data_IF_429222228176
#
_entry.id   IF_429222228176
#
_cell.length_a   1.000
_cell.length_b   1.000
_cell.length_c   1.000
_cell.angle_alpha   90.00
_cell.angle_beta   90.00
_cell.angle_gamma   90.00
#
_symmetry.space_group_name_H-M   'P 1'
#
loop_
_entity.id
_entity.type
_entity.pdbx_description
1 polymer ?
#
# COMPACT_ATOMS: atom_id res chain seq x y z
N UNK A 1 73.68 24.96 44.17
CA UNK A 1 72.74 23.89 44.50
C UNK A 1 71.39 24.62 44.98
N UNK A 2 70.63 24.00 44.53
CA UNK A 2 69.26 23.77 44.83
C UNK A 2 68.16 25.43 45.09
N UNK A 3 67.64 25.91 44.71
CA UNK A 3 66.02 25.48 44.45
C UNK A 3 65.23 26.11 45.45
N UNK A 4 63.68 26.55 45.14
CA UNK A 4 62.69 27.30 45.58
C UNK A 4 62.12 28.67 45.16
N UNK A 5 61.43 28.31 44.21
CA UNK A 5 59.99 28.16 43.88
C UNK A 5 58.80 29.02 43.94
N UNK A 6 58.43 29.63 42.76
CA UNK A 6 57.75 30.86 42.83
C UNK A 6 55.60 30.04 42.51
N UNK A 7 55.06 30.41 43.39
CA UNK A 7 53.57 30.24 42.97
C UNK A 7 53.11 31.50 42.75
N UNK A 8 52.58 31.09 41.42
CA UNK A 8 51.21 31.97 40.34
C UNK A 8 49.63 30.76 40.44
N UNK A 9 49.08 31.05 40.75
CA UNK A 9 47.76 30.58 40.38
C UNK A 9 46.76 31.47 39.82
N UNK A 10 46.56 30.45 38.65
CA UNK A 10 45.92 31.31 37.52
C UNK A 10 44.69 29.91 36.66
N UNK A 11 43.46 30.24 37.01
CA UNK A 11 42.54 29.41 36.84
C UNK A 11 42.08 30.18 35.72
N UNK A 12 41.82 29.42 34.60
CA UNK A 12 41.55 29.50 33.49
C UNK A 12 40.11 28.75 33.15
N UNK A 13 39.08 29.06 33.03
CA UNK A 13 37.72 28.50 32.84
C UNK A 13 37.09 29.16 31.45
N UNK A 14 37.27 28.65 30.18
CA UNK A 14 36.77 28.53 29.03
C UNK A 14 35.94 27.43 28.38
N UNK A 15 35.15 27.08 28.67
CA UNK A 15 34.56 25.44 27.82
C UNK A 15 32.99 26.14 27.46
N UNK A 16 33.26 26.89 26.20
CA UNK A 16 31.70 27.11 25.79
C UNK A 16 30.49 26.11 25.99
N UNK A 17 29.26 26.12 26.13
CA UNK A 17 28.04 25.52 26.15
C UNK A 17 27.77 25.73 24.63
N UNK A 18 27.96 24.50 24.07
CA UNK A 18 27.34 24.51 22.00
C UNK A 18 25.92 24.06 23.01
N UNK A 19 25.18 24.51 23.22
CA UNK A 19 23.89 24.67 23.10
C UNK A 19 23.13 23.94 21.61
N UNK A 20 23.04 23.00 21.11
CA UNK A 20 23.13 22.12 19.36
C UNK A 20 21.31 22.43 19.69
N UNK A 21 20.62 23.70 18.91
CA UNK A 21 19.40 23.82 19.15
C UNK A 21 18.66 22.49 18.37
N UNK A 22 18.43 21.33 18.25
CA UNK A 22 17.86 20.20 17.80
C UNK A 22 16.30 21.18 17.33
N UNK A 23 16.94 21.83 16.13
CA UNK A 23 15.60 21.79 14.83
C UNK A 23 14.99 20.64 14.73
N UNK A 24 13.66 20.82 15.15
CA UNK A 24 12.70 19.32 15.08
C UNK A 24 12.80 19.19 13.43
N UNK A 25 13.73 18.78 12.79
CA UNK A 25 13.81 18.33 11.35
C UNK A 25 12.36 17.51 11.12
N UNK A 26 11.92 18.55 10.15
CA UNK A 26 10.37 17.85 9.92
C UNK A 26 10.52 16.84 9.06
N UNK A 27 9.79 15.59 8.99
CA UNK A 27 9.59 14.50 8.40
C UNK A 27 10.35 14.56 6.59
N UNK A 28 10.05 15.94 5.94
CA UNK A 28 10.50 16.41 4.79
C UNK A 28 12.22 16.75 4.56
N UNK A 29 12.45 17.18 5.54
CA UNK A 29 13.51 17.46 5.35
C UNK A 29 14.71 16.59 5.52
N UNK A 30 14.40 14.57 5.84
CA UNK A 30 15.07 13.89 6.40
C UNK A 30 15.28 13.29 4.81
N UNK A 31 16.64 13.19 4.50
CA UNK A 31 17.25 12.69 2.95
C UNK A 31 16.84 11.08 2.94
N UNK A 32 16.63 9.97 3.78
CA UNK A 32 16.33 8.98 3.13
C UNK A 32 14.54 9.03 3.01
N UNK A 33 13.42 9.62 3.41
CA UNK A 33 12.05 9.86 3.15
C UNK A 33 12.26 10.57 1.79
N UNK A 34 13.01 11.13 1.32
CA UNK A 34 12.78 11.92 0.28
C UNK A 34 13.59 11.06 -1.08
N UNK A 35 14.63 10.42 -0.26
CA UNK A 35 14.75 9.45 -1.95
C UNK A 35 13.78 8.39 -2.00
N UNK A 36 13.10 7.66 -0.77
CA UNK A 36 12.30 6.83 -0.74
C UNK A 36 10.92 7.20 -1.74
N UNK A 37 10.71 8.91 -1.38
CA UNK A 37 9.72 9.08 -2.03
C UNK A 37 9.96 9.23 -3.66
N UNK A 38 11.17 9.47 -3.92
CA UNK A 38 11.66 9.17 -5.33
C UNK A 38 11.64 8.23 -6.14
N UNK A 39 11.97 7.18 -5.52
CA UNK A 39 12.26 5.89 -5.71
C UNK A 39 11.03 5.17 -6.25
N UNK A 40 9.67 5.89 -5.03
CA UNK A 40 8.76 5.13 -4.62
C UNK A 40 7.62 5.75 -6.03
N UNK A 41 7.62 6.78 -6.55
CA UNK A 41 6.91 7.45 -7.52
C UNK A 41 7.36 6.98 -9.11
N UNK A 42 8.81 6.34 -8.93
CA UNK A 42 9.29 5.56 -10.15
C UNK A 42 9.16 4.49 -10.03
N UNK A 43 8.65 3.82 -8.95
CA UNK A 43 9.01 2.37 -9.10
C UNK A 43 7.90 2.06 -10.20
N UNK A 44 6.96 2.72 -10.24
CA UNK A 44 5.80 1.87 -11.56
C UNK A 44 6.34 1.63 -13.33
N UNK A 45 7.46 1.90 -13.11
CA UNK A 45 8.18 1.99 -14.28
C UNK A 45 9.94 1.50 -13.97
N UNK A 46 10.24 1.71 -12.58
CA UNK A 46 11.70 1.18 -12.67
C UNK A 46 11.94 -0.22 -12.05
N UNK A 47 10.78 -0.81 -11.44
CA UNK A 47 10.55 -2.24 -10.49
C UNK A 47 9.69 -3.24 -12.06
N UNK A 48 9.93 -3.99 -12.01
CA UNK A 48 9.99 -5.35 -13.21
C UNK A 48 8.33 -5.57 -12.98
N UNK A 49 7.45 -5.64 -13.51
CA UNK A 49 6.03 -5.94 -13.24
C UNK A 49 5.61 -6.91 -12.44
N UNK A 50 6.91 -8.26 -12.78
CA UNK A 50 6.36 -9.41 -12.28
C UNK A 50 7.38 -9.75 -11.17
N UNK A 51 8.04 -8.58 -10.23
CA UNK A 51 8.50 -8.07 -9.59
C UNK A 51 7.50 -7.86 -8.27
N UNK A 52 6.64 -6.82 -8.74
CA UNK A 52 5.74 -6.00 -7.83
C UNK A 52 4.30 -6.69 -7.89
N UNK A 53 3.94 -7.97 -9.15
CA UNK A 53 3.02 -8.94 -8.96
C UNK A 53 3.30 -10.41 -9.16
N UNK A 54 4.23 -11.15 -8.01
CA UNK A 54 4.76 -12.21 -8.58
C UNK A 54 3.30 -13.57 -8.91
N UNK A 55 4.21 -14.43 -9.76
CA UNK A 55 3.22 -15.24 -10.48
C UNK A 55 2.63 -16.14 -9.53
N UNK A 56 2.70 -15.96 -8.47
CA UNK A 56 2.65 -16.77 -6.87
C UNK A 56 2.66 -15.98 -5.72
N UNK A 57 1.28 -16.19 -5.25
CA UNK A 57 1.64 -15.31 -3.83
C UNK A 57 1.59 -16.24 -2.81
N UNK A 58 2.28 -16.46 -1.77
CA UNK A 58 2.12 -17.52 -0.58
C UNK A 58 1.90 -17.02 0.62
N UNK A 59 0.87 -17.09 1.41
CA UNK A 59 0.24 -16.89 1.72
C UNK A 59 0.03 -16.54 3.49
N UNK A 60 1.10 -17.03 4.15
CA UNK A 60 1.43 -17.63 5.59
C UNK A 60 -0.07 -17.02 6.46
N UNK A 61 -0.54 -17.54 7.38
CA UNK A 61 -1.81 -17.30 8.07
C UNK A 61 -2.39 -15.96 7.53
N UNK A 62 -2.75 -15.87 6.36
CA UNK A 62 -3.45 -14.71 5.85
C UNK A 62 -4.86 -15.12 5.26
N UNK A 63 -5.04 -16.17 5.90
CA UNK A 63 -6.20 -17.03 5.62
C UNK A 63 -7.47 -16.82 6.66
N UNK A 64 -8.80 -17.12 6.96
CA UNK A 64 -9.90 -17.22 7.92
C UNK A 64 -8.76 -18.51 8.78
N UNK A 65 -9.00 -18.17 10.47
CA UNK A 65 -8.36 -18.78 11.75
C UNK A 65 -7.19 -18.96 11.29
N UNK A 66 -6.53 -18.21 10.32
CA UNK A 66 -4.73 -18.31 10.59
C UNK A 66 -4.71 -19.21 9.30
N UNK A 67 -5.13 -19.97 8.32
CA UNK A 67 -4.55 -21.00 7.76
C UNK A 67 -4.16 -20.30 6.69
N UNK A 68 -3.31 -20.98 5.71
CA UNK A 68 -2.20 -20.73 4.66
C UNK A 68 -3.18 -20.32 3.95
N UNK A 69 -2.54 -19.39 2.65
CA UNK A 69 -3.19 -19.18 1.42
C UNK A 69 -2.39 -19.26 0.18
N UNK A 70 -2.50 -19.67 -0.83
CA UNK A 70 -1.61 -19.30 -1.93
C UNK A 70 -2.54 -18.57 -3.01
N UNK A 71 -2.20 -17.84 -3.82
CA UNK A 71 -2.57 -17.37 -5.17
C UNK A 71 -2.01 -17.19 -6.57
N UNK A 72 -2.90 -17.61 -7.41
CA UNK A 72 -1.90 -17.59 -9.13
C UNK A 72 -2.11 -16.95 -9.57
N UNK A 73 -1.03 -15.70 -10.22
CA UNK A 73 -1.57 -14.56 -11.28
C UNK A 73 -2.46 -14.92 -12.49
N UNK A 74 -3.85 -14.15 -12.58
CA UNK A 74 -4.22 -14.88 -14.30
C UNK A 74 -3.69 -13.34 -15.01
N UNK A 75 -3.57 -12.95 -14.83
CA UNK A 75 -2.75 -11.23 -15.93
C UNK A 75 -2.60 -10.33 -14.84
N UNK A 76 -1.77 -9.55 -15.28
CA UNK A 76 -1.17 -8.08 -15.14
C UNK A 76 -2.04 -7.31 -16.78
N UNK A 77 -3.20 -6.00 -15.79
CA UNK A 77 -3.20 -5.12 -16.95
C UNK A 77 -2.27 -4.25 -17.25
N UNK A 78 -2.46 -3.50 -18.81
CA UNK A 78 -1.42 -2.23 -19.24
C UNK A 78 -1.80 -1.48 -18.13
N UNK A 79 -0.34 -1.00 -18.03
CA UNK A 79 -0.49 0.58 -17.29
C UNK A 79 -2.00 1.84 -17.89
N UNK A 80 -1.94 2.65 -16.79
CA UNK A 80 -3.73 3.02 -17.21
C UNK A 80 -3.98 4.14 -16.10
N UNK A 81 -4.80 5.21 -16.07
CA UNK A 81 -4.87 6.03 -15.08
C UNK A 81 -5.88 5.92 -14.87
N UNK A 82 -6.23 6.35 -12.85
CA UNK A 82 -6.85 6.26 -12.08
C UNK A 82 -8.73 6.05 -12.21
N UNK A 83 -8.70 6.94 -13.84
CA UNK A 83 -10.44 7.01 -14.33
C UNK A 83 -11.13 5.58 -14.58
N UNK A 84 -9.57 4.29 -15.11
CA UNK A 84 -10.22 3.48 -16.09
C UNK A 84 -10.16 2.43 -14.40
N UNK A 85 -9.48 2.46 -13.47
CA UNK A 85 -9.16 1.43 -12.13
C UNK A 85 -9.93 1.50 -11.35
N UNK A 86 -10.49 2.52 -11.07
CA UNK A 86 -11.18 3.19 -9.75
C UNK A 86 -12.79 3.94 -9.98
N UNK A 87 -13.80 3.63 -9.34
CA UNK A 87 -14.97 4.06 -9.07
C UNK A 87 -15.13 6.00 -9.16
N UNK A 88 -15.54 6.34 -10.12
CA UNK A 88 -15.81 7.97 -10.27
C UNK A 88 -15.38 8.74 -8.73
N UNK A 89 -15.86 8.30 -7.56
CA UNK A 89 -15.88 9.72 -6.24
C UNK A 89 -14.31 8.87 -5.82
N UNK A 90 -13.87 7.77 -5.88
CA UNK A 90 -12.63 7.48 -5.55
C UNK A 90 -11.33 8.22 -6.58
N UNK A 91 -11.89 7.99 -7.63
CA UNK A 91 -10.83 9.04 -8.73
C UNK A 91 -11.01 10.28 -7.96
N UNK A 92 -12.07 11.10 -8.11
CA UNK A 92 -12.16 12.73 -7.06
C UNK A 92 -11.21 12.92 -6.08
N UNK A 93 -11.83 11.53 -5.43
CA UNK A 93 -10.70 11.90 -3.75
C UNK A 93 -9.23 11.59 -4.00
N UNK A 94 -8.31 10.89 -4.79
CA UNK A 94 -7.35 10.72 -5.34
C UNK A 94 -6.82 11.59 -6.27
N UNK A 95 -7.40 12.39 -6.94
CA UNK A 95 -7.04 13.83 -7.39
C UNK A 95 -6.05 14.89 -6.66
N UNK A 96 -6.20 14.81 -5.17
CA UNK A 96 -6.08 15.64 -4.58
C UNK A 96 -4.24 15.37 -4.23
N UNK A 97 -4.11 13.96 -4.11
CA UNK A 97 -2.58 13.56 -4.69
C UNK A 97 -1.65 13.72 -5.78
N UNK A 98 -2.25 13.59 -6.45
CA UNK A 98 -1.71 13.71 -8.40
C UNK A 98 -2.29 11.88 -8.60
N UNK A 99 -3.00 11.41 -9.59
CA UNK A 99 -2.56 9.59 -9.69
C UNK A 99 -2.12 9.85 -11.02
N UNK A 100 -1.08 9.57 -11.42
CA UNK A 100 -0.30 9.61 -12.50
C UNK A 100 -0.49 7.73 -13.01
N UNK A 101 -0.21 7.00 -12.41
CA UNK A 101 -0.36 5.37 -13.32
C UNK A 101 -0.63 4.79 -12.19
N UNK A 102 -1.51 3.33 -12.55
CA UNK A 102 -2.36 2.43 -11.99
C UNK A 102 -2.05 1.07 -12.65
N UNK A 103 -1.13 0.58 -11.74
CA UNK A 103 -0.90 -1.30 -11.95
C UNK A 103 -1.81 -2.03 -11.37
N UNK A 104 -1.93 -2.80 -12.08
CA UNK A 104 -3.08 -3.89 -11.35
C UNK A 104 -3.06 -5.30 -11.93
N UNK A 105 -3.04 -6.33 -10.92
CA UNK A 105 -3.03 -7.62 -11.40
C UNK A 105 -3.72 -8.47 -10.73
N UNK A 106 -4.67 -9.59 -11.77
CA UNK A 106 -5.98 -10.05 -11.07
C UNK A 106 -5.48 -11.71 -10.85
N UNK A 107 -5.60 -12.07 -9.46
CA UNK A 107 -5.11 -13.23 -9.38
C UNK A 107 -7.07 -14.47 -8.73
N UNK A 108 -6.07 -15.74 -8.77
CA UNK A 108 -7.08 -16.65 -8.18
C UNK A 108 -6.95 -17.35 -7.37
N UNK A 109 -7.56 -17.42 -6.15
CA UNK A 109 -6.78 -18.76 -4.95
C UNK A 109 -7.08 -20.03 -5.56
N UNK A 110 -5.97 -20.30 -4.70
CA UNK A 110 -5.32 -22.29 -4.69
C UNK A 110 -6.64 -23.00 -5.28
N UNK A 111 -7.71 -22.77 -4.73
CA UNK A 111 -9.06 -23.46 -4.49
C UNK A 111 -10.28 -23.15 -5.96
N UNK A 112 -9.57 -22.16 -6.90
CA UNK A 112 -10.88 -21.26 -7.84
C UNK A 112 -12.25 -20.69 -7.27
N UNK A 113 -12.34 -20.53 -5.78
CA UNK A 113 -13.48 -19.98 -5.43
C UNK A 113 -13.16 -18.64 -5.61
N UNK A 114 -12.31 -18.18 -5.76
CA UNK A 114 -12.30 -16.19 -5.61
C UNK A 114 -10.87 -15.90 -6.59
N UNK A 115 -11.96 -15.08 -6.90
CA UNK A 115 -10.60 -13.63 -7.39
C UNK A 115 -10.60 -12.55 -7.19
N UNK A 116 -9.39 -12.38 -6.95
CA UNK A 116 -8.96 -10.79 -6.60
C UNK A 116 -8.55 -10.05 -7.41
N UNK A 117 -8.43 -8.94 -7.45
CA UNK A 117 -7.67 -8.11 -8.60
C UNK A 117 -7.00 -6.89 -7.51
N UNK A 118 -5.51 -6.75 -7.45
CA UNK A 118 -4.88 -6.03 -6.13
C UNK A 118 -3.95 -4.84 -7.36
N UNK A 119 -4.35 -3.86 -7.01
CA UNK A 119 -3.37 -2.54 -7.72
C UNK A 119 -2.69 -1.34 -7.03
N UNK A 120 -1.79 -0.76 -7.38
CA UNK A 120 -1.09 0.52 -7.14
C UNK A 120 -0.73 1.61 -7.68
N UNK A 121 -1.51 2.82 -6.96
CA UNK A 121 -1.94 3.87 -7.89
C UNK A 121 -0.80 4.97 -7.18
N UNK A 122 -0.19 4.99 -7.97
CA UNK A 122 1.37 5.51 -8.08
C UNK A 122 0.83 7.08 -8.47
N UNK A 123 1.48 8.20 -6.92
CA UNK A 123 0.84 9.45 -7.22
C UNK A 123 1.95 10.64 -7.37
N UNK A 124 1.79 11.68 -7.64
CA UNK A 124 2.68 12.77 -7.40
C UNK A 124 2.56 13.77 -6.14
N UNK A 125 1.73 13.29 -5.27
CA UNK A 125 2.03 14.04 -3.86
C UNK A 125 3.40 13.72 -3.24
N UNK A 126 3.71 14.62 -2.40
CA UNK A 126 4.63 14.53 -1.14
C UNK A 126 4.10 14.08 0.37
N UNK A 127 5.15 13.98 0.90
CA UNK A 127 4.98 13.26 2.36
C UNK A 127 3.46 13.74 3.13
N UNK A 128 3.52 15.08 3.11
CA UNK A 128 2.27 16.10 3.77
C UNK A 128 1.22 15.54 2.93
N UNK A 129 1.27 16.04 1.78
CA UNK A 129 0.08 15.50 0.97
C UNK A 129 -0.53 14.21 1.27
N UNK A 130 0.44 12.62 1.09
CA UNK A 130 0.28 11.69 1.75
C UNK A 130 -0.64 11.25 2.86
N UNK A 131 0.16 12.22 3.77
CA UNK A 131 -0.59 12.06 5.37
C UNK A 131 -1.83 12.98 5.56
N UNK A 132 -2.00 13.90 4.68
CA UNK A 132 -3.60 14.26 4.85
C UNK A 132 -4.20 13.29 4.23
N UNK A 133 -4.23 12.90 2.79
CA UNK A 133 -5.34 11.86 2.70
C UNK A 133 -4.96 10.67 3.48
N UNK A 134 -4.27 10.20 4.55
CA UNK A 134 -4.17 8.99 4.80
C UNK A 134 -4.75 9.51 6.15
N UNK A 135 -4.84 10.69 6.88
CA UNK A 135 -5.73 11.19 7.85
C UNK A 135 -7.31 11.05 7.39
N UNK A 136 -7.45 12.23 6.15
CA UNK A 136 -9.22 12.03 5.61
C UNK A 136 -9.36 10.86 5.45
N UNK A 137 -8.97 9.31 4.87
CA UNK A 137 -9.43 8.37 5.24
C UNK A 137 -9.97 7.54 5.97
N UNK A 138 -9.26 7.79 6.94
CA UNK A 138 -9.24 7.19 8.68
C UNK A 138 -10.78 8.63 9.02
N UNK A 139 -10.58 9.65 9.25
CA UNK A 139 -11.40 10.28 9.52
C UNK A 139 -12.61 10.53 9.08
N UNK A 140 -13.01 10.35 7.59
CA UNK A 140 -13.97 10.33 7.26
C UNK A 140 -14.62 8.65 6.90
N UNK A 141 -13.89 8.02 7.13
CA UNK A 141 -14.06 6.49 7.04
C UNK A 141 -13.98 5.94 5.32
N UNK A 142 -13.34 6.40 4.81
CA UNK A 142 -13.61 6.67 2.86
C UNK A 142 -13.44 5.19 2.89
N UNK A 143 -12.75 4.31 3.73
CA UNK A 143 -12.46 2.95 3.26
C UNK A 143 -13.12 1.96 3.12
N UNK A 144 -14.86 2.62 3.99
CA UNK A 144 -15.17 1.55 4.49
C UNK A 144 -16.76 2.12 3.07
N UNK A 145 -16.56 3.11 2.49
CA UNK A 145 -18.16 3.23 1.59
C UNK A 145 -17.97 2.47 0.65
N UNK A 146 -19.22 2.35 0.64
CA UNK A 146 -19.79 1.62 -1.28
C UNK A 146 -19.68 2.29 -2.37
N UNK A 147 -19.73 3.62 -2.60
CA UNK A 147 -19.14 3.97 -3.64
C UNK A 147 -17.42 4.46 -3.86
N UNK A 148 -16.83 3.96 -2.52
CA UNK A 148 -15.44 4.56 -3.34
C UNK A 148 -14.62 3.58 -3.70
N UNK A 149 -15.02 2.40 -4.52
CA UNK A 149 -14.61 1.22 -4.83
C UNK A 149 -13.26 1.50 -5.93
N UNK A 150 -12.49 0.44 -6.05
CA UNK A 150 -11.80 0.08 -6.85
C UNK A 150 -12.33 -0.89 -7.71
N UNK A 151 -11.59 -0.45 -9.66
CA UNK A 151 -12.79 -1.60 -9.78
C UNK A 151 -11.71 -3.27 -10.45
N UNK A 152 -12.76 -3.93 -10.28
CA UNK A 152 -11.98 -5.15 -10.70
C UNK A 152 -10.97 -5.46 -12.26
N UNK A 153 -10.36 -5.82 -12.62
CA UNK A 153 -9.69 -6.45 -13.83
C UNK A 153 -9.97 -7.72 -14.04
N UNK A 154 -11.21 -8.01 -15.28
CA UNK A 154 -11.84 -8.73 -15.79
C UNK A 154 -10.49 -9.51 -16.87
N UNK A 155 -10.29 -10.72 -16.19
CA UNK A 155 -9.46 -11.82 -17.07
C UNK A 155 -10.41 -12.69 -18.29
N UNK A 156 -10.24 -12.61 -19.54
CA UNK A 156 -10.82 -13.57 -20.51
C UNK A 156 -10.19 -14.69 -19.96
N UNK A 157 -11.06 -15.97 -20.86
CA UNK A 157 -10.58 -17.06 -20.63
C UNK A 157 -10.15 -17.89 -19.65
N UNK A 158 -10.18 -16.83 -18.49
CA UNK A 158 -10.27 -17.57 -16.84
C UNK A 158 -11.53 -17.46 -15.96
N UNK A 159 -11.00 -17.88 -14.61
CA UNK A 159 -12.38 -17.67 -13.44
C UNK A 159 -13.08 -16.44 -13.28
N UNK A 160 -11.83 -15.33 -13.77
CA UNK A 160 -12.05 -13.64 -13.46
C UNK A 160 -12.60 -13.42 -14.70
N UNK A 161 -13.25 -14.08 -15.77
CA UNK A 161 -14.16 -13.68 -17.26
C UNK A 161 -15.24 -12.29 -16.78
N UNK A 162 -15.92 -12.74 -15.61
CA UNK A 162 -16.80 -12.40 -15.10
C UNK A 162 -17.09 -11.35 -13.86
N UNK A 163 -15.62 -11.12 -13.56
CA UNK A 163 -15.24 -10.01 -12.47
C UNK A 163 -15.31 -8.71 -13.00
N UNK A 164 -16.37 -8.08 -12.56
CA UNK A 164 -16.57 -6.55 -13.15
C UNK A 164 -17.10 -5.94 -11.86
N UNK A 165 -17.83 -4.78 -11.80
CA UNK A 165 -18.43 -3.66 -10.67
C UNK A 165 -19.55 -4.37 -9.76
N UNK A 166 -20.46 -5.31 -10.40
CA UNK A 166 -21.12 -6.40 -9.80
C UNK A 166 -20.59 -7.39 -8.86
N UNK A 167 -19.51 -8.16 -8.78
CA UNK A 167 -18.77 -9.50 -8.60
C UNK A 167 -18.09 -8.63 -7.86
N UNK A 168 -17.57 -7.29 -7.11
CA UNK A 168 -17.00 -7.19 -6.56
C UNK A 168 -17.77 -7.44 -4.87
N UNK A 169 -16.78 -7.73 -3.89
CA UNK A 169 -17.54 -8.88 -2.96
C UNK A 169 -17.14 -8.10 -1.47
N UNK A 170 -15.45 -7.84 -1.78
CA UNK A 170 -14.89 -7.11 -0.84
C UNK A 170 -13.80 -6.19 -1.19
N UNK A 171 -13.01 -5.72 -0.48
CA UNK A 171 -12.32 -4.66 -0.62
C UNK A 171 -11.30 -4.01 0.16
N UNK A 172 -9.88 -3.53 0.27
CA UNK A 172 -9.50 -2.79 0.81
C UNK A 172 -8.61 -1.78 0.45
N UNK A 173 -8.41 -0.70 0.91
CA UNK A 173 -7.99 -0.10 0.78
C UNK A 173 -6.86 1.08 1.33
N UNK A 174 -5.21 1.27 1.17
CA UNK A 174 -4.58 1.16 2.29
C UNK A 174 -3.23 2.45 1.36
N UNK A 175 -3.53 3.42 2.52
CA UNK A 175 -2.32 4.91 1.49
C UNK A 175 -1.23 5.05 2.29
N UNK A 176 -0.34 4.78 1.40
CA UNK A 176 0.81 4.37 1.89
C UNK A 176 1.51 5.54 2.51
N UNK A 177 2.01 5.98 3.55
CA UNK A 177 2.22 7.39 4.29
C UNK A 177 4.37 7.69 3.86
N UNK A 178 4.81 5.85 3.49
CA UNK A 178 6.69 5.85 3.33
C UNK A 178 6.60 6.71 1.83
N UNK A 179 6.09 5.86 1.07
CA UNK A 179 5.75 6.26 -0.14
C UNK A 179 4.89 6.71 -1.23
N UNK A 180 4.77 7.54 -2.10
CA UNK A 180 3.34 8.16 -2.88
C UNK A 180 3.06 6.98 -3.13
N UNK A 181 2.47 6.14 -2.79
CA UNK A 181 1.42 5.11 -3.31
C UNK A 181 0.28 4.59 -2.48
N UNK A 182 -1.02 4.54 -3.06
CA UNK A 182 -2.35 3.90 -2.70
C UNK A 182 -2.53 2.42 -3.16
N UNK A 183 -2.49 1.40 -2.06
CA UNK A 183 -2.37 0.31 -2.37
C UNK A 183 -4.21 -0.02 -2.10
N UNK A 184 -4.73 -0.90 -3.34
CA UNK A 184 -5.72 -1.20 -3.17
C UNK A 184 -5.94 -2.90 -3.35
N UNK A 185 -7.08 -3.57 -3.10
CA UNK A 185 -7.72 -4.92 -3.41
C UNK A 185 -8.98 -5.03 -3.71
N UNK A 186 -9.34 -5.55 -4.56
CA UNK A 186 -10.77 -5.89 -4.05
C UNK A 186 -11.01 -8.05 -4.75
N UNK A 187 -11.70 -8.43 -4.08
CA UNK A 187 -11.86 -9.48 -4.03
C UNK A 187 -13.96 -9.86 -4.50
N UNK A 188 -14.05 -11.25 -5.24
CA UNK A 188 -15.12 -11.35 -5.70
C UNK A 188 -15.10 -12.88 -5.71
N UNK A 189 -15.99 -13.73 -5.61
CA UNK A 189 -16.41 -15.30 -6.36
C UNK A 189 -16.44 -14.93 -7.66
N UNK A 190 -15.37 -16.37 -8.04
CA UNK A 190 -14.96 -16.94 -9.24
C UNK A 190 -16.29 -17.79 -10.20
N UNK A 191 -16.96 -17.83 -9.94
CA UNK A 191 -18.12 -17.68 -10.63
C UNK A 191 -19.26 -16.99 -11.28
N UNK A 192 -18.48 -15.73 -11.14
CA UNK A 192 -19.36 -14.64 -11.34
C UNK A 192 -20.50 -14.11 -10.89
N UNK A 193 -21.33 -14.88 -9.50
CA UNK A 193 -21.95 -14.39 -9.13
C UNK A 193 -21.93 -13.07 -7.97
N UNK A 194 -23.18 -12.04 -8.07
CA UNK A 194 -22.72 -10.74 -7.38
C UNK A 194 -22.98 -10.91 -6.26
N UNK A 195 -22.17 -9.76 -5.29
CA UNK A 195 -21.98 -9.64 -4.05
C UNK A 195 -22.33 -8.75 -3.49
N UNK A 196 -23.38 -7.88 -3.54
CA UNK A 196 -24.20 -6.53 -2.89
C UNK A 196 -24.85 -7.08 -1.81
N UNK A 197 -24.63 -5.79 -1.19
CA UNK A 197 -23.57 -4.61 -1.20
C UNK A 197 -21.90 -5.78 -0.65
N UNK A 198 -21.09 -4.53 -1.37
CA UNK A 198 -19.61 -5.35 -1.04
C UNK A 198 -19.63 -4.79 0.40
N UNK A 199 -18.68 -5.76 1.15
CA UNK A 199 -18.44 -5.38 2.34
C UNK A 199 -17.12 -4.83 2.34
N UNK A 200 -16.34 -3.76 3.14
CA UNK A 200 -14.85 -3.31 3.55
C UNK A 200 -13.94 -4.54 4.27
N UNK A 201 -12.99 -5.31 3.86
CA UNK A 201 -12.28 -6.37 4.12
C UNK A 201 -12.03 -6.62 5.92
N UNK A 202 -11.59 -5.76 6.59
CA UNK A 202 -11.67 -5.79 7.93
C UNK A 202 -13.06 -6.07 8.33
N UNK A 203 -14.18 -5.27 7.60
CA UNK A 203 -15.46 -6.29 8.38
C UNK A 203 -16.20 -7.32 7.85
N UNK A 204 -15.70 -7.48 6.93
CA UNK A 204 -15.75 -9.38 6.47
C UNK A 204 -14.66 -10.07 6.92
N UNK A 205 -13.50 -9.42 7.52
CA UNK A 205 -13.03 -10.13 8.72
C UNK A 205 -13.43 -10.47 10.20
N UNK A 206 -14.15 -9.76 10.44
CA UNK A 206 -14.97 -9.52 12.06
C UNK A 206 -15.25 -11.29 12.05
N UNK A 207 -15.06 -11.55 13.26
CA UNK A 207 -15.93 -12.50 13.90
C UNK A 207 -17.44 -12.41 13.84
N UNK A 208 -17.70 -13.55 13.68
CA UNK A 208 -19.03 -13.96 13.15
C UNK A 208 -20.29 -13.24 12.45
N UNK A 209 -18.99 -12.78 11.35
CA UNK A 209 -19.76 -12.11 10.05
C UNK A 209 -20.77 -13.54 9.20
N UNK A 210 -21.97 -12.93 9.04
CA UNK A 210 -22.49 -13.63 8.07
C UNK A 210 -22.99 -13.51 6.81
N UNK A 211 -22.33 -12.70 6.30
CA UNK A 211 -22.60 -11.91 4.76
C UNK A 211 -22.18 -13.22 4.25
N UNK A 212 -21.94 -13.12 2.69
CA UNK A 212 -21.39 -14.09 1.32
C UNK A 212 -19.94 -14.04 1.49
N UNK A 213 -19.69 -12.67 1.76
CA UNK A 213 -18.58 -12.47 1.47
C UNK A 213 -17.30 -12.32 3.35
N UNK A 214 -17.87 -12.48 4.43
CA UNK A 214 -17.34 -12.89 4.97
C UNK A 214 -17.15 -14.45 5.65
N UNK A 215 -18.44 -15.45 5.11
CA UNK A 215 -18.20 -16.68 5.31
C UNK A 215 -17.55 -17.41 4.21
N UNK A 216 -17.00 -16.62 2.92
CA UNK A 216 -16.64 -17.25 1.27
C UNK A 216 -15.10 -16.49 1.94
N UNK A 217 -14.63 -15.94 3.09
CA UNK A 217 -13.47 -15.70 3.89
C UNK A 217 -12.66 -14.55 2.61
N UNK A 218 -13.66 -13.91 2.06
CA UNK A 218 -13.21 -12.62 0.78
C UNK A 218 -12.46 -11.77 1.04
N UNK A 219 -12.77 -11.27 2.52
CA UNK A 219 -11.88 -9.92 2.93
C UNK A 219 -10.59 -10.56 2.97
N UNK A 220 -10.32 -11.95 3.81
CA UNK A 220 -9.06 -12.44 3.56
C UNK A 220 -7.94 -12.25 2.43
N UNK A 221 -9.21 -12.38 1.71
CA UNK A 221 -8.37 -12.33 0.02
C UNK A 221 -7.75 -11.16 -0.33
N UNK A 222 -8.64 -10.04 -0.02
CA UNK A 222 -8.61 -9.21 -0.64
C UNK A 222 -7.42 -8.54 0.05
N UNK A 223 -7.44 -8.57 1.62
CA UNK A 223 -5.91 -8.35 2.12
C UNK A 223 -4.76 -8.87 2.16
N UNK A 224 -5.37 -10.50 1.94
CA UNK A 224 -3.83 -11.41 2.25
C UNK A 224 -3.31 -10.97 0.39
N UNK A 225 -3.55 -10.31 -0.24
CA UNK A 225 -2.93 -10.37 -1.73
C UNK A 225 -2.54 -8.87 -1.76
N UNK A 226 -3.04 -7.67 -1.47
CA UNK A 226 -2.76 -6.46 -0.97
C UNK A 226 -1.56 -6.39 -0.13
N UNK A 227 -1.46 -6.47 0.91
CA UNK A 227 -0.50 -6.85 2.02
C UNK A 227 0.54 -7.20 1.47
N UNK A 228 0.92 -8.38 0.71
CA UNK A 228 2.04 -9.26 -0.13
C UNK A 228 2.53 -8.21 -1.02
N UNK A 229 1.86 -7.55 -1.99
CA UNK A 229 2.27 -6.71 -3.43
C UNK A 229 2.45 -5.29 -2.59
N UNK A 230 2.02 -5.04 -1.58
CA UNK A 230 2.56 -3.70 -0.65
C UNK A 230 3.97 -4.01 -0.12
N UNK A 231 4.39 -5.07 0.75
CA UNK A 231 5.52 -5.82 0.87
C UNK A 231 6.53 -5.48 0.06
N UNK A 232 6.44 -6.20 -1.50
CA UNK A 232 7.27 -6.44 -2.60
C UNK A 232 7.23 -5.15 -3.06
N UNK A 233 6.24 -4.16 -2.93
CA UNK A 233 6.82 -2.78 -3.50
C UNK A 233 7.64 -2.53 -2.43
N UNK A 234 7.31 -2.16 -0.93
CA UNK A 234 7.92 -1.20 -0.13
C UNK A 234 9.68 -2.23 -0.33
N UNK A 235 10.05 -2.90 -0.22
CA UNK A 235 11.09 -4.09 -0.32
C UNK A 235 11.89 -3.42 -1.45
N UNK A 236 11.28 -3.25 -2.73
CA UNK A 236 12.04 -2.99 -3.67
C UNK A 236 12.27 -1.95 -3.69
N UNK A 237 11.67 -0.40 -3.34
CA UNK A 237 11.94 0.62 -3.53
C UNK A 237 12.90 1.37 -2.44
N UNK A 238 13.31 -0.17 -1.17
CA UNK A 238 14.44 0.20 -0.12
C UNK A 238 15.36 -0.07 -0.71
N UNK A 239 15.27 -1.63 -1.97
CA UNK A 239 16.46 -1.61 -2.36
C UNK A 239 17.51 -0.53 -3.83
N UNK A 240 16.21 0.15 -3.93
CA UNK A 240 16.41 1.41 -5.06
C UNK A 240 17.32 2.41 -4.41
N UNK A 241 16.62 2.54 -3.01
CA UNK A 241 17.34 3.76 -2.39
C UNK A 241 18.98 3.52 -1.94
N UNK A 242 18.92 2.47 -1.38
CA UNK A 242 20.40 1.76 -1.52
C UNK A 242 21.20 1.88 -2.42
N UNK A 243 20.75 1.51 -3.72
CA UNK A 243 21.92 1.60 -4.56
C UNK A 243 22.53 3.20 -5.71
N UNK A 244 23.71 2.84 -5.64
CA UNK A 244 24.23 4.17 -5.80
C UNK A 244 24.27 4.37 -7.38
N UNK A 245 23.61 5.47 -7.59
CA UNK A 245 23.62 5.87 -8.78
C UNK A 245 24.56 6.08 -10.07
#
# INVERSE_FOLDING_TARGET
MAAGVCVVLGLGLIGGAAAGSWLAEGPDDDPAARSAYTMGREAWHSVPVDTLFPRTLKGDGAGPGGADRVWTRLAVAPDSGCSTALDPLLTKTLRTVGCAHVLRATYTDATASSVTTVGLVFTEADTEAMRALSTRFTDEHLDRRTDLLPRAYPVKDSPAAAFRDRQRASWSIHVLTEIPVVSFAVSGFADGRAATPPRPAAQAMASGGTTAAAQAGLGHEAKGVADRVERALRTHVADLTEQPG
#
